data_IF_854603496702
#
_entry.id   IF_854603496702
#
_cell.length_a   1.000
_cell.length_b   1.000
_cell.length_c   1.000
_cell.angle_alpha   90.00
_cell.angle_beta   90.00
_cell.angle_gamma   90.00
#
_symmetry.space_group_name_H-M   'P 1'
#
loop_
_entity.id
_entity.type
_entity.pdbx_description
1 polymer ?
#
# COMPACT_ATOMS: atom_id res chain seq x y z
N UNK A 1 -12.38 16.25 19.68
CA UNK A 1 -11.14 15.75 19.04
C UNK A 1 -10.87 16.68 18.15
N UNK A 2 -11.19 17.25 17.35
CA UNK A 2 -10.37 18.06 16.80
C UNK A 2 -10.06 19.47 17.71
N UNK A 3 -10.48 19.54 18.49
CA UNK A 3 -10.54 21.04 19.16
C UNK A 3 -9.71 20.70 20.40
N UNK A 4 -9.28 19.46 20.62
CA UNK A 4 -8.30 18.84 21.37
C UNK A 4 -6.62 18.53 21.02
N UNK A 5 -6.31 18.81 20.00
CA UNK A 5 -5.28 19.33 18.92
C UNK A 5 -5.00 20.63 18.49
N UNK A 6 -5.68 21.16 18.35
CA UNK A 6 -5.81 22.45 17.86
C UNK A 6 -5.04 23.88 18.29
N UNK A 7 -5.18 23.66 19.67
CA UNK A 7 -4.38 24.36 20.60
C UNK A 7 -3.14 24.81 20.80
N UNK A 8 -1.97 24.11 20.24
CA UNK A 8 -0.56 23.98 20.25
C UNK A 8 -0.04 23.32 18.88
N UNK A 9 1.10 24.04 18.42
CA UNK A 9 1.78 24.31 16.81
C UNK A 9 2.86 22.41 17.15
N UNK A 10 2.35 21.62 17.31
CA UNK A 10 2.67 20.26 17.64
C UNK A 10 2.58 19.19 16.95
N UNK A 11 2.28 19.40 15.76
CA UNK A 11 1.78 18.66 14.52
C UNK A 11 3.09 18.57 13.71
N UNK A 12 3.12 17.92 12.42
CA UNK A 12 4.03 18.32 11.49
C UNK A 12 4.13 19.04 10.52
N UNK A 13 4.88 19.73 10.50
CA UNK A 13 4.82 20.86 9.43
C UNK A 13 3.83 20.12 7.73
N UNK A 14 3.09 20.90 7.53
CA UNK A 14 2.69 20.22 6.12
C UNK A 14 2.47 21.63 5.32
N UNK A 15 1.94 22.54 5.67
CA UNK A 15 2.81 23.96 4.64
C UNK A 15 3.35 24.90 5.73
N UNK A 16 3.80 26.44 5.47
CA UNK A 16 4.19 27.26 5.79
C UNK A 16 2.89 27.62 6.75
N UNK A 17 1.62 27.56 7.17
CA UNK A 17 0.09 27.50 7.12
C UNK A 17 -0.51 26.55 8.19
N UNK A 18 -0.11 25.13 7.65
CA UNK A 18 -1.05 23.67 8.32
C UNK A 18 0.27 22.87 9.23
N UNK A 19 -0.57 22.34 9.91
CA UNK A 19 0.44 20.96 10.43
C UNK A 19 -0.42 20.27 10.39
N UNK A 20 0.17 18.59 10.16
CA UNK A 20 -0.38 17.58 10.27
C UNK A 20 -0.38 16.66 11.74
N UNK A 21 -1.55 16.79 12.22
CA UNK A 21 -1.42 16.47 13.68
C UNK A 21 -2.01 14.67 14.51
N UNK A 22 -2.91 14.72 13.57
CA UNK A 22 -3.90 13.42 13.49
C UNK A 22 -3.66 12.79 12.24
N UNK A 23 -4.04 11.67 12.28
CA UNK A 23 -5.16 10.74 11.35
C UNK A 23 -5.96 9.56 11.98
N UNK A 24 -7.26 10.09 11.18
CA UNK A 24 -8.07 9.52 12.30
C UNK A 24 -8.86 8.52 11.15
N UNK A 25 -9.29 7.23 11.56
CA UNK A 25 -10.52 6.44 10.36
C UNK A 25 -11.63 5.99 11.72
N UNK A 26 -12.66 5.97 11.83
CA UNK A 26 -13.83 5.12 12.63
C UNK A 26 -13.19 5.67 14.21
N UNK A 27 -12.36 4.56 14.36
CA UNK A 27 -11.76 4.24 16.15
C UNK A 27 -10.27 4.23 16.12
N UNK A 28 -9.74 3.97 15.18
CA UNK A 28 -8.24 4.07 14.88
C UNK A 28 -7.72 5.75 14.73
N UNK A 29 -7.06 5.64 15.77
CA UNK A 29 -6.48 7.38 15.61
C UNK A 29 -4.25 7.15 15.95
N UNK A 30 -4.56 7.93 15.07
CA UNK A 30 -3.02 8.18 15.23
C UNK A 30 -2.63 9.65 15.10
N UNK A 31 -1.53 9.89 16.03
CA UNK A 31 -1.74 11.34 16.56
C UNK A 31 0.97 11.14 16.31
N UNK A 32 0.36 12.49 15.41
CA UNK A 32 1.62 13.00 14.27
C UNK A 32 2.34 14.02 15.54
N UNK A 33 3.55 13.54 15.53
CA UNK A 33 4.23 15.06 16.54
C UNK A 33 6.01 14.79 15.88
N UNK A 34 6.51 16.06 16.25
CA UNK A 34 8.03 15.77 15.71
C UNK A 34 8.87 15.30 16.99
N UNK A 35 8.50 15.93 18.28
CA UNK A 35 9.24 15.51 19.73
C UNK A 35 8.55 14.72 20.24
N UNK A 36 8.99 14.02 20.91
CA UNK A 36 8.36 13.11 22.06
C UNK A 36 7.40 13.73 23.19
N UNK A 37 8.17 14.86 23.63
CA UNK A 37 7.32 15.92 24.32
C UNK A 37 5.97 16.73 23.90
N UNK A 38 6.11 16.94 22.57
CA UNK A 38 5.08 16.83 21.90
C UNK A 38 3.99 15.83 21.49
N UNK A 39 4.29 14.79 21.51
CA UNK A 39 3.37 13.66 21.56
C UNK A 39 3.07 13.07 22.91
N UNK A 40 3.77 13.41 24.03
CA UNK A 40 3.33 13.06 25.08
C UNK A 40 1.91 14.42 25.76
N UNK A 41 2.34 15.65 25.48
CA UNK A 41 1.42 16.55 25.66
C UNK A 41 0.00 16.51 24.71
N UNK A 42 0.13 16.09 23.51
CA UNK A 42 -1.28 15.72 22.95
C UNK A 42 -1.64 14.55 23.08
N UNK A 43 -0.99 13.40 23.91
CA UNK A 43 -2.15 12.89 24.50
C UNK A 43 -2.84 12.18 26.08
N UNK A 44 -1.57 13.49 26.78
CA UNK A 44 -2.06 13.89 27.86
C UNK A 44 -4.07 14.58 27.48
N UNK A 45 -3.84 15.46 26.07
CA UNK A 45 -4.69 16.48 25.96
C UNK A 45 -5.94 15.27 25.40
N UNK A 46 -5.44 14.59 24.68
CA UNK A 46 -6.37 13.53 24.28
C UNK A 46 -7.60 12.76 25.09
N UNK A 47 -6.99 12.03 26.19
CA UNK A 47 -7.36 11.47 27.18
C UNK A 47 -7.98 12.52 28.41
N UNK A 48 -7.77 13.58 28.69
CA UNK A 48 -9.11 14.68 29.54
C UNK A 48 -10.00 15.02 28.65
N UNK A 49 -9.96 15.06 27.45
CA UNK A 49 -10.84 15.26 26.15
C UNK A 49 -11.95 14.04 26.42
N UNK A 50 -11.69 12.70 26.11
CA UNK A 50 -12.13 11.56 26.82
C UNK A 50 -12.83 11.43 27.74
N UNK A 51 -12.35 12.02 29.07
CA UNK A 51 -12.90 11.94 30.21
C UNK A 51 -14.26 12.79 30.03
N UNK A 52 -14.31 13.68 29.05
CA UNK A 52 -15.77 14.51 28.95
C UNK A 52 -16.65 13.63 28.30
N UNK A 53 -16.85 12.73 27.58
CA UNK A 53 -17.84 12.04 26.61
C UNK A 53 -18.03 10.91 27.44
N UNK A 54 -18.22 10.42 28.60
CA UNK A 54 -18.68 9.35 29.12
C UNK A 54 -18.11 8.00 28.76
N UNK A 55 -16.73 7.33 29.43
CA UNK A 55 -16.39 6.32 29.79
C UNK A 55 -15.53 6.59 31.54
N UNK A 56 -15.68 6.19 32.11
CA UNK A 56 -15.18 5.83 33.68
C UNK A 56 -14.09 4.58 32.97
N UNK A 57 -13.04 5.10 32.82
CA UNK A 57 -11.87 5.10 33.82
C UNK A 57 -10.62 5.90 33.15
N UNK A 58 -9.61 6.28 34.26
CA UNK A 58 -8.39 7.34 33.77
C UNK A 58 -7.36 6.76 33.26
N UNK A 59 -7.10 6.89 31.96
CA UNK A 59 -5.51 6.30 31.41
C UNK A 59 -4.29 7.11 31.77
N UNK A 60 -3.73 6.87 32.51
CA UNK A 60 -2.06 6.27 32.31
C UNK A 60 -2.72 5.28 31.52
N UNK A 61 -1.70 4.24 31.00
CA UNK A 61 -1.58 3.01 30.60
C UNK A 61 -1.24 2.19 31.98
N UNK A 62 -2.30 2.35 32.78
CA UNK A 62 -1.05 1.56 34.38
C UNK A 62 0.18 2.20 35.13
N UNK A 63 -0.15 3.35 34.73
CA UNK A 63 1.62 4.06 35.06
C UNK A 63 2.54 3.33 34.57
N UNK A 64 2.44 2.71 33.59
CA UNK A 64 3.38 2.06 32.14
C UNK A 64 3.99 3.51 31.02
N UNK A 65 5.17 3.20 30.75
CA UNK A 65 5.19 3.87 29.79
C UNK A 65 4.28 3.53 28.22
N UNK A 66 4.05 4.19 27.90
CA UNK A 66 4.19 3.96 26.16
C UNK A 66 4.94 3.41 25.41
N UNK A 67 4.73 1.91 25.05
CA UNK A 67 6.20 1.34 24.46
C UNK A 67 6.23 1.86 23.17
N UNK A 68 7.90 1.98 22.80
CA UNK A 68 8.10 2.33 21.53
C UNK A 68 8.31 1.34 20.51
N UNK A 69 7.58 1.03 20.02
CA UNK A 69 7.22 0.34 19.38
C UNK A 69 8.14 0.49 17.64
N UNK A 70 9.04 -0.95 17.22
CA UNK A 70 9.77 -0.69 16.32
C UNK A 70 8.85 -0.97 14.49
N UNK A 71 7.49 -1.70 14.67
CA UNK A 71 6.14 -2.00 14.26
C UNK A 71 5.13 -1.76 14.60
N UNK A 72 3.86 -1.22 13.96
CA UNK A 72 2.22 -1.14 14.50
C UNK A 72 2.03 -1.20 12.95
N UNK A 73 0.87 -1.67 13.61
CA UNK A 73 -0.14 -1.85 12.24
C UNK A 73 -1.18 -0.79 12.31
N UNK A 74 -1.27 -0.92 11.30
CA UNK A 74 -2.17 1.02 10.45
C UNK A 74 -3.00 0.60 9.91
N UNK A 75 -4.33 0.99 9.76
CA UNK A 75 -5.79 0.13 8.62
C UNK A 75 -5.10 -1.29 8.15
N UNK A 76 -4.76 -2.22 9.04
CA UNK A 76 -3.95 -3.64 8.74
C UNK A 76 -3.00 -3.55 8.06
N UNK A 77 -2.12 -2.83 7.50
CA UNK A 77 -0.87 -2.79 7.12
C UNK A 77 0.14 -2.47 8.31
N UNK A 78 1.39 -3.06 7.53
CA UNK A 78 2.52 -3.33 9.21
C UNK A 78 3.54 -1.93 8.36
N UNK A 79 3.56 -0.69 9.23
CA UNK A 79 4.67 0.12 9.23
C UNK A 79 5.58 0.09 10.52
N UNK A 80 6.90 -0.27 9.54
CA UNK A 80 8.12 -0.28 10.52
C UNK A 80 8.87 0.71 10.25
N UNK A 81 9.73 0.77 11.51
CA UNK A 81 10.64 2.12 11.67
C UNK A 81 11.63 1.99 10.52
N UNK A 82 11.46 1.19 9.54
CA UNK A 82 12.45 1.48 8.32
C UNK A 82 11.82 2.09 6.94
N UNK A 83 10.25 2.35 7.18
CA UNK A 83 9.48 2.49 6.03
C UNK A 83 9.47 1.51 4.97
N UNK A 84 9.33 0.54 5.50
CA UNK A 84 10.26 -0.89 4.56
C UNK A 84 8.78 -1.66 4.27
N UNK A 85 8.52 -2.26 3.56
CA UNK A 85 7.32 -3.02 2.77
C UNK A 85 7.59 -4.71 2.58
N UNK A 86 8.90 -5.31 3.55
CA UNK A 86 9.11 -6.77 3.78
C UNK A 86 8.12 -7.56 4.39
N UNK A 87 7.41 -6.19 6.01
CA UNK A 87 7.37 -7.02 7.06
C UNK A 87 5.72 -7.44 6.26
N UNK A 88 5.04 -6.32 5.82
CA UNK A 88 3.68 -6.56 5.61
C UNK A 88 3.74 -7.24 3.78
N UNK A 89 4.20 -7.52 3.29
CA UNK A 89 4.13 -8.63 2.07
C UNK A 89 4.18 -9.54 2.99
N UNK A 90 5.14 -9.68 3.86
CA UNK A 90 5.14 -11.34 4.60
C UNK A 90 4.25 -11.69 5.19
N UNK A 91 3.45 -10.78 5.91
CA UNK A 91 1.98 -10.49 6.82
C UNK A 91 0.99 -11.24 5.43
N UNK A 92 0.84 -10.36 4.23
CA UNK A 92 0.05 -10.33 3.39
C UNK A 92 0.54 -11.70 2.56
N UNK A 93 1.38 -12.00 2.73
CA UNK A 93 1.58 -14.04 2.07
C UNK A 93 0.64 -14.78 2.93
N UNK A 94 1.18 -14.73 4.55
CA UNK A 94 0.94 -15.29 5.42
C UNK A 94 -0.72 -15.14 5.37
N UNK A 95 -1.61 -14.14 5.24
CA UNK A 95 -3.09 -13.94 5.23
C UNK A 95 -3.55 -14.28 3.83
N UNK A 96 -3.30 -14.24 2.74
CA UNK A 96 -3.19 -15.36 1.25
C UNK A 96 -3.43 -16.52 1.58
N UNK A 97 -2.18 -16.92 1.84
CA UNK A 97 -2.17 -18.29 2.35
C UNK A 97 -3.35 -19.01 2.83
N UNK A 98 -3.74 -18.46 3.98
CA UNK A 98 -4.80 -18.81 4.84
C UNK A 98 -6.42 -18.51 4.19
N UNK A 99 -6.47 -17.57 3.44
CA UNK A 99 -7.36 -18.17 2.26
C UNK A 99 -7.69 -18.36 1.31
N UNK A 100 -6.37 -18.92 1.06
CA UNK A 100 -5.82 -19.94 -0.30
C UNK A 100 -6.77 -21.51 0.48
N UNK A 101 -6.18 -22.28 1.72
CA UNK A 101 -6.77 -23.19 2.31
C UNK A 101 -7.90 -23.22 2.91
N UNK A 102 -8.54 -21.71 3.43
CA UNK A 102 -10.38 -22.28 3.40
C UNK A 102 -11.01 -22.61 2.32
N UNK A 103 -10.31 -22.06 0.92
CA UNK A 103 -11.20 -22.65 0.02
C UNK A 103 -11.04 -23.38 -0.63
N UNK A 104 -10.06 -24.72 -0.16
CA UNK A 104 -9.80 -26.01 -0.58
C UNK A 104 -10.71 -27.06 -1.19
N UNK A 105 -12.25 -26.69 -0.75
CA UNK A 105 -13.13 -27.55 -1.73
C UNK A 105 -13.30 -26.89 -3.06
N UNK A 106 -12.96 -25.82 -3.06
CA UNK A 106 -13.02 -25.23 -4.66
C UNK A 106 -11.71 -25.91 -5.45
N UNK A 107 -11.00 -25.84 -4.83
CA UNK A 107 -9.39 -26.30 -5.41
C UNK A 107 -9.66 -27.89 -6.54
N UNK A 108 -10.40 -28.65 -5.32
CA UNK A 108 -9.91 -29.87 -5.21
C UNK A 108 -11.27 -30.41 -6.18
N UNK A 109 -12.58 -29.60 -6.85
CA UNK A 109 -13.93 -30.00 -7.40
C UNK A 109 -13.55 -30.01 -8.27
N UNK A 110 -14.10 -31.04 -9.17
CA UNK A 110 -13.92 -31.69 -10.29
C UNK A 110 -14.93 -31.07 -11.44
N UNK A 111 -16.16 -30.57 -10.42
CA UNK A 111 -17.30 -29.48 -11.17
C UNK A 111 -16.61 -28.04 -12.09
N UNK A 112 -15.59 -27.61 -10.87
CA UNK A 112 -15.43 -26.02 -11.50
C UNK A 112 -14.28 -26.21 -12.61
N UNK A 113 -14.63 -25.52 -13.55
CA UNK A 113 -13.14 -25.23 -14.88
C UNK A 113 -12.36 -24.27 -14.38
N UNK A 114 -11.22 -24.52 -14.64
CA UNK A 114 -10.18 -24.03 -13.98
C UNK A 114 -10.22 -22.44 -14.36
N UNK A 115 -10.55 -21.95 -15.43
CA UNK A 115 -10.91 -20.50 -15.46
C UNK A 115 -11.55 -20.13 -14.44
N UNK A 116 -12.43 -20.67 -14.14
CA UNK A 116 -13.39 -20.44 -12.72
C UNK A 116 -12.63 -20.41 -11.35
N UNK A 117 -11.72 -21.71 -10.91
CA UNK A 117 -10.80 -21.41 -10.15
C UNK A 117 -9.84 -20.18 -10.30
N UNK A 118 -9.52 -19.72 -11.38
CA UNK A 118 -8.89 -19.06 -11.40
C UNK A 118 -9.27 -17.38 -10.96
N UNK A 119 -10.56 -17.69 -11.66
CA UNK A 119 -11.03 -15.87 -11.27
C UNK A 119 -11.55 -15.86 -9.81
N UNK A 120 -11.56 -17.29 -8.98
CA UNK A 120 -11.64 -17.14 -7.71
C UNK A 120 -10.20 -16.76 -6.81
N UNK A 121 -9.28 -17.74 -7.30
CA UNK A 121 -8.35 -17.41 -7.15
C UNK A 121 -7.93 -15.87 -6.97
N UNK A 122 -8.10 -15.10 -7.99
CA UNK A 122 -7.83 -13.43 -8.17
C UNK A 122 -8.72 -12.52 -6.69
N UNK A 123 -9.84 -12.99 -7.04
CA UNK A 123 -11.00 -11.99 -6.23
C UNK A 123 -10.87 -12.07 -5.01
N UNK A 124 -10.37 -13.55 -4.07
CA UNK A 124 -10.05 -13.93 -2.56
C UNK A 124 -8.72 -13.95 -1.91
N UNK A 125 -7.81 -14.53 -3.03
CA UNK A 125 -6.31 -15.07 -2.72
C UNK A 125 -5.99 -13.73 -3.19
N UNK A 126 -5.72 -13.05 -4.20
CA UNK A 126 -4.61 -12.38 -4.69
C UNK A 126 -5.12 -10.89 -4.39
N UNK A 127 -6.46 -10.66 -3.91
CA UNK A 127 -6.68 -9.39 -3.58
C UNK A 127 -5.87 -9.29 -2.25
N UNK A 128 -6.33 -10.17 -0.88
CA UNK A 128 -5.43 -10.38 0.02
C UNK A 128 -4.19 -10.34 0.37
N UNK A 129 -3.63 -10.68 -1.22
CA UNK A 129 -2.20 -11.25 -1.30
C UNK A 129 -1.97 -9.40 -1.67
N UNK A 130 -2.52 -8.45 -1.97
CA UNK A 130 -1.77 -7.48 -2.83
C UNK A 130 -2.73 -6.26 -2.55
N UNK A 131 -3.22 -6.28 -1.41
CA UNK A 131 -3.67 -5.11 -0.17
C UNK A 131 -2.47 -4.14 0.02
N UNK A 132 -2.65 -2.44 -0.08
CA UNK A 132 -2.00 -1.81 0.27
C UNK A 132 -0.76 -1.87 -0.71
N UNK A 133 -1.02 -3.06 -1.97
CA UNK A 133 0.19 -2.91 -2.38
C UNK A 133 0.58 -1.21 -3.56
N UNK A 134 -0.31 -0.76 -3.76
CA UNK A 134 -0.45 0.77 -4.00
C UNK A 134 0.96 1.28 -3.54
N UNK A 135 1.32 1.29 -2.33
CA UNK A 135 1.93 2.30 -1.20
C UNK A 135 3.60 1.51 -0.85
N UNK A 136 3.38 0.48 -1.38
CA UNK A 136 4.86 -0.41 -1.16
C UNK A 136 5.96 0.24 -2.36
N UNK A 137 7.05 0.37 -1.10
CA UNK A 137 8.00 0.35 -1.82
C UNK A 137 8.11 -1.24 -2.99
N UNK A 138 8.56 -1.27 -4.34
CA UNK A 138 8.60 -2.45 -4.67
C UNK A 138 9.88 -2.69 -5.24
N UNK A 139 11.19 -3.40 -4.38
CA UNK A 139 12.04 -3.69 -5.06
C UNK A 139 11.86 -5.19 -5.60
N UNK A 140 13.06 -5.33 -6.55
CA UNK A 140 13.12 -6.69 -7.47
C UNK A 140 13.18 -7.99 -6.22
N UNK A 141 13.53 -7.64 -4.88
CA UNK A 141 13.21 -9.21 -4.49
C UNK A 141 12.23 -9.17 -3.87
N UNK A 142 11.26 -8.27 -3.64
CA UNK A 142 9.64 -8.28 -2.84
C UNK A 142 8.90 -8.54 -3.93
N UNK A 143 9.26 -8.20 -5.35
CA UNK A 143 8.72 -8.29 -6.41
C UNK A 143 7.83 -9.85 -6.82
N UNK A 144 9.59 -10.60 -6.37
CA UNK A 144 10.12 -11.62 -6.74
C UNK A 144 9.31 -12.86 -6.00
N UNK A 145 9.29 -12.61 -4.63
CA UNK A 145 8.90 -13.02 -3.88
C UNK A 145 7.07 -13.12 -4.05
N UNK A 146 6.54 -12.22 -4.56
CA UNK A 146 5.27 -12.14 -4.42
C UNK A 146 4.95 -12.89 -6.03
N UNK A 147 5.43 -12.98 -6.92
CA UNK A 147 5.53 -13.49 -8.44
C UNK A 147 5.65 -14.99 -8.43
N UNK A 148 6.53 -15.23 -7.49
CA UNK A 148 6.98 -16.91 -6.86
C UNK A 148 5.38 -17.61 -6.31
N UNK A 149 5.12 -16.69 -5.42
CA UNK A 149 3.44 -17.17 -4.27
C UNK A 149 2.19 -17.45 -5.51
N UNK A 150 2.20 -16.23 -6.01
CA UNK A 150 0.95 -16.36 -7.26
C UNK A 150 1.74 -17.75 -8.44
N UNK A 151 2.67 -17.53 -9.04
CA UNK A 151 2.96 -18.40 -10.00
C UNK A 151 2.56 -20.16 -9.19
N UNK A 152 3.11 -20.19 -8.14
CA UNK A 152 3.22 -21.38 -7.15
C UNK A 152 1.52 -21.74 -7.24
N UNK A 153 0.69 -21.42 -7.27
CA UNK A 153 -0.62 -21.47 -6.51
C UNK A 153 -1.58 -21.42 -7.97
N UNK A 154 -0.95 -20.56 -9.08
CA UNK A 154 -1.93 -20.80 -10.64
C UNK A 154 -1.14 -22.22 -10.94
N UNK A 155 0.05 -22.84 -10.73
CA UNK A 155 0.73 -24.36 -11.06
C UNK A 155 -0.42 -25.34 -10.08
N UNK A 156 -1.12 -25.20 -8.81
CA UNK A 156 -1.49 -25.90 -8.35
C UNK A 156 -3.01 -25.92 -8.60
N UNK A 157 -3.35 -24.71 -9.40
CA UNK A 157 -4.60 -24.97 -10.12
C UNK A 157 -5.07 -25.37 -10.94
N UNK A 158 -3.95 -24.96 -12.10
CA UNK A 158 -3.63 -25.92 -13.30
C UNK A 158 -3.11 -27.63 -13.29
N UNK A 159 -3.00 -27.64 -12.35
CA UNK A 159 -2.61 -29.51 -11.69
C UNK A 159 -1.36 -29.36 -12.58
N UNK A 160 -0.59 -28.91 -12.41
CA UNK A 160 0.51 -29.63 -13.07
C UNK A 160 1.24 -29.92 -11.86
N UNK A 161 1.86 -30.83 -11.76
CA UNK A 161 2.42 -31.87 -10.96
C UNK A 161 3.81 -32.56 -11.44
N UNK A 162 4.56 -32.70 -10.81
CA UNK A 162 6.30 -33.44 -11.37
C UNK A 162 5.98 -34.65 -12.06
N UNK A 163 6.17 -35.01 -12.88
CA UNK A 163 7.63 -34.46 -13.66
C UNK A 163 7.09 -33.34 -14.39
N UNK A 164 6.00 -33.01 -14.68
CA UNK A 164 6.00 -31.71 -15.91
C UNK A 164 6.13 -30.38 -15.37
N UNK A 165 6.78 -30.30 -16.61
CA UNK A 165 7.68 -28.52 -16.25
C UNK A 165 6.71 -27.53 -17.44
N UNK A 166 6.51 -26.42 -16.93
CA UNK A 166 5.70 -25.25 -18.10
C UNK A 166 6.74 -24.12 -17.72
N UNK A 167 7.42 -23.21 -18.82
CA UNK A 167 7.75 -21.73 -18.13
C UNK A 167 6.67 -21.20 -18.02
N UNK A 168 7.00 -19.92 -17.59
CA UNK A 168 6.28 -18.92 -16.53
C UNK A 168 5.31 -18.26 -17.67
N UNK A 169 6.35 -18.16 -18.96
CA UNK A 169 5.55 -17.20 -20.33
C UNK A 169 4.02 -18.28 -20.38
N UNK A 170 4.08 -19.77 -20.31
CA UNK A 170 3.05 -20.67 -21.32
C UNK A 170 2.08 -20.81 -19.31
N UNK A 171 2.11 -20.45 -18.46
CA UNK A 171 1.65 -20.32 -17.63
C UNK A 171 0.56 -18.73 -16.96
N UNK A 172 1.09 -17.82 -17.81
CA UNK A 172 0.65 -16.57 -17.98
C UNK A 172 -0.18 -16.68 -18.92
N UNK A 173 0.21 -17.65 -20.43
CA UNK A 173 -0.97 -17.60 -21.44
C UNK A 173 -2.34 -18.42 -21.26
N UNK A 174 -1.99 -19.29 -20.33
CA UNK A 174 -3.24 -20.49 -20.64
C UNK A 174 -3.86 -19.57 -18.90
N UNK A 175 -3.60 -19.08 -18.32
CA UNK A 175 -4.01 -18.21 -17.37
C UNK A 175 -4.75 -17.06 -17.51
N UNK A 176 -4.35 -16.27 -18.93
CA UNK A 176 -4.51 -14.95 -19.42
C UNK A 176 -4.24 -13.83 -17.57
N UNK A 177 -3.40 -13.90 -17.67
CA UNK A 177 -2.63 -12.95 -16.26
C UNK A 177 -1.07 -12.59 -16.59
N UNK A 178 -0.76 -11.29 -16.18
CA UNK A 178 0.06 -10.80 -16.24
C UNK A 178 1.38 -10.75 -15.10
N UNK A 179 2.27 -10.57 -15.43
CA UNK A 179 3.33 -10.19 -14.36
C UNK A 179 3.08 -9.26 -12.86
N UNK A 180 3.42 -10.00 -11.92
CA UNK A 180 2.52 -9.11 -10.39
C UNK A 180 3.19 -7.33 -10.64
N UNK A 181 4.44 -7.57 -11.01
CA UNK A 181 5.31 -6.09 -11.16
C UNK A 181 4.21 -5.47 -11.82
N UNK A 182 3.70 -5.49 -13.00
CA UNK A 182 2.66 -4.66 -13.54
C UNK A 182 1.58 -4.36 -13.11
N UNK A 183 0.71 -5.42 -12.67
CA UNK A 183 -0.03 -5.70 -11.49
C UNK A 183 0.06 -3.97 -10.71
N UNK A 184 0.75 -4.30 -9.65
CA UNK A 184 1.13 -3.69 -8.41
C UNK A 184 1.22 -2.21 -9.03
N UNK A 185 1.89 -2.23 -10.47
CA UNK A 185 2.18 -0.58 -11.16
C UNK A 185 0.87 -0.05 -11.19
N UNK A 186 0.18 -1.28 -12.19
CA UNK A 186 -1.67 -0.41 -12.54
C UNK A 186 -2.07 -0.13 -11.55
N UNK A 187 -1.99 -1.16 -10.18
CA UNK A 187 -2.68 -0.55 -9.10
C UNK A 187 -2.26 1.05 -8.89
N UNK A 188 -0.94 1.06 -8.39
CA UNK A 188 -0.89 2.12 -7.99
C UNK A 188 -0.78 3.80 -9.11
N UNK A 189 -1.03 3.34 -9.99
CA UNK A 189 -1.19 4.62 -11.04
C UNK A 189 -2.62 4.87 -11.40
N UNK A 190 -3.32 4.00 -10.93
CA UNK A 190 -5.28 3.58 -10.28
C UNK A 190 -4.96 4.66 -9.75
N UNK A 191 -4.68 4.21 -8.42
CA UNK A 191 -4.15 4.78 -7.04
C UNK A 191 -4.11 6.68 -7.34
N UNK A 192 -3.20 7.24 -7.87
CA UNK A 192 -2.14 8.22 -8.13
C UNK A 192 -3.46 9.15 -9.23
N UNK A 193 -3.78 8.56 -10.21
CA UNK A 193 -4.97 9.14 -10.90
C UNK A 193 -6.19 9.73 -10.10
N UNK A 194 -6.35 8.97 -9.38
CA UNK A 194 -7.82 8.78 -8.70
C UNK A 194 -7.86 9.79 -7.86
N UNK A 195 -6.37 10.11 -7.06
CA UNK A 195 -5.78 11.21 -6.39
C UNK A 195 -5.23 12.68 -6.71
N UNK A 196 -5.35 12.92 -8.30
CA UNK A 196 -4.45 13.39 -8.80
C UNK A 196 -6.21 14.09 -9.22
N UNK A 197 -7.03 13.47 -9.74
CA UNK A 197 -8.44 13.86 -10.21
C UNK A 197 -9.48 14.49 -9.00
N UNK A 198 -8.58 14.88 -7.52
CA UNK A 198 -9.71 15.58 -6.60
C UNK A 198 -8.91 17.06 -6.95
N UNK A 199 -9.57 17.80 -5.98
CA UNK A 199 -9.22 19.24 -6.03
C UNK A 199 -8.53 19.72 -5.07
N UNK A 200 -7.46 20.70 -5.71
CA UNK A 200 -6.37 20.90 -5.36
C UNK A 200 -6.12 21.31 -3.94
N UNK A 201 -6.99 21.41 -2.94
CA UNK A 201 -6.96 21.71 -1.72
C UNK A 201 -7.30 20.26 -0.50
N UNK A 202 -7.33 19.37 -1.60
CA UNK A 202 -7.74 17.81 -0.73
C UNK A 202 -5.92 17.60 -0.40
N UNK A 203 -6.52 17.43 0.80
CA UNK A 203 -5.24 16.59 2.12
C UNK A 203 -4.38 15.64 1.20
N UNK A 204 -5.60 14.59 0.56
CA UNK A 204 -4.91 13.50 -0.09
C UNK A 204 -4.05 13.85 -1.34
N UNK A 205 -4.76 14.90 -2.03
CA UNK A 205 -3.25 15.10 -3.58
C UNK A 205 -2.14 16.22 -2.89
N UNK A 206 -2.31 17.03 -2.15
CA UNK A 206 -1.12 17.54 -1.55
C UNK A 206 -0.22 16.56 -0.80
N UNK A 207 -0.75 15.76 0.30
CA UNK A 207 0.26 14.57 0.26
C UNK A 207 0.78 14.13 -0.39
N UNK A 208 1.00 13.93 -1.88
CA UNK A 208 1.32 13.23 -3.10
C UNK A 208 2.58 14.10 -3.82
N UNK A 209 2.81 15.12 -3.33
CA UNK A 209 3.79 16.25 -3.69
C UNK A 209 4.38 16.53 -2.31
N UNK A 210 3.57 16.79 -1.41
CA UNK A 210 4.44 16.80 -0.47
C UNK A 210 5.92 16.33 0.21
N UNK A 211 7.07 17.20 0.89
CA UNK A 211 7.92 17.15 0.99
C UNK A 211 8.61 16.89 2.23
N UNK A 212 8.63 15.85 3.64
CA UNK A 212 8.39 16.18 5.00
C UNK A 212 9.68 16.86 4.97
N UNK A 213 9.74 17.97 6.46
CA UNK A 213 10.96 18.92 6.56
C UNK A 213 11.67 17.95 7.23
N UNK A 214 13.39 17.83 6.81
CA UNK A 214 14.26 17.24 7.69
C UNK A 214 15.72 16.97 7.44
N UNK A 215 16.90 16.70 8.34
CA UNK A 215 17.88 15.92 7.14
C UNK A 215 17.82 14.32 7.39
N UNK A 216 17.99 13.56 6.25
CA UNK A 216 17.90 12.52 6.20
C UNK A 216 19.23 11.77 6.69
N UNK A 217 19.13 11.15 7.21
CA UNK A 217 20.34 10.09 8.09
C UNK A 217 21.44 9.63 6.68
N UNK A 218 22.37 9.88 6.79
CA UNK A 218 23.37 9.47 5.78
C UNK A 218 23.74 7.75 5.37
N UNK A 219 22.56 7.07 5.14
CA UNK A 219 22.43 6.18 4.43
C UNK A 219 22.19 5.57 3.19
N UNK A 220 22.51 4.72 2.38
CA UNK A 220 22.48 4.31 1.35
C UNK A 220 21.42 4.84 0.55
N UNK A 221 21.01 5.33 -0.52
CA UNK A 221 19.89 5.60 -1.31
C UNK A 221 18.63 4.71 -1.24
N UNK A 222 17.90 4.86 -0.42
CA UNK A 222 16.55 3.69 -0.25
C UNK A 222 15.56 4.59 -1.67
N UNK A 223 15.10 3.62 -2.23
CA UNK A 223 14.08 3.55 -3.06
C UNK A 223 12.76 3.85 -2.43
N UNK A 224 12.26 5.55 -2.61
CA UNK A 224 11.28 6.25 -2.21
C UNK A 224 9.82 5.63 -3.66
N UNK A 225 8.65 5.89 -3.13
CA UNK A 225 7.97 5.88 -4.10
C UNK A 225 7.45 7.25 -4.99
N UNK A 226 8.27 7.85 -4.31
CA UNK A 226 8.52 9.43 -5.28
C UNK A 226 9.90 9.16 -6.97
N UNK A 227 10.67 8.52 -5.98
CA UNK A 227 11.44 7.51 -7.33
C UNK A 227 11.02 6.84 -8.20
N UNK A 228 9.90 5.55 -7.55
CA UNK A 228 9.68 4.61 -8.61
C UNK A 228 8.58 5.78 -9.41
N UNK A 229 7.82 6.38 -9.03
CA UNK A 229 6.98 7.17 -9.70
C UNK A 229 7.67 8.28 -10.37
N UNK A 230 8.95 8.72 -10.30
CA UNK A 230 9.28 9.41 -11.40
C UNK A 230 10.00 8.71 -12.44
N UNK A 231 10.89 7.51 -12.15
CA UNK A 231 11.16 6.30 -13.44
C UNK A 231 10.11 6.25 -14.01
N UNK A 232 8.89 6.04 -13.60
CA UNK A 232 8.12 5.73 -14.38
C UNK A 232 7.08 6.55 -15.08
N UNK A 233 7.13 7.81 -14.69
CA UNK A 233 7.12 9.23 -15.70
C UNK A 233 8.18 9.30 -16.70
N UNK A 234 9.34 9.19 -16.27
CA UNK A 234 10.48 9.20 -17.34
C UNK A 234 10.33 8.26 -18.64
N UNK A 235 9.44 6.99 -18.54
CA UNK A 235 9.18 6.17 -19.27
C UNK A 235 7.49 6.28 -19.94
N UNK A 236 6.89 7.28 -19.49
CA UNK A 236 6.03 8.19 -19.69
C UNK A 236 6.10 9.39 -21.08
N UNK A 237 7.43 9.64 -20.53
CA UNK A 237 7.86 11.12 -21.06
C UNK A 237 6.92 12.24 -20.53
N UNK A 238 6.20 11.72 -19.58
CA UNK A 238 5.22 13.07 -18.63
C UNK A 238 6.14 13.29 -17.58
N UNK A 239 5.49 15.08 -17.82
CA UNK A 239 5.66 15.72 -16.24
C UNK A 239 4.75 15.55 -15.50
N UNK A 240 5.07 16.51 -14.52
CA UNK A 240 3.91 16.31 -13.41
C UNK A 240 2.44 16.81 -13.33
N UNK A 241 3.08 18.11 -14.08
CA UNK A 241 1.76 18.91 -14.79
C UNK A 241 0.97 18.21 -15.91
N UNK A 242 1.00 17.85 -16.67
CA UNK A 242 0.90 16.57 -17.52
C UNK A 242 0.02 15.49 -16.97
N UNK A 243 0.66 14.79 -16.21
CA UNK A 243 -0.22 14.06 -15.38
C UNK A 243 -1.53 14.57 -14.59
N UNK A 244 -1.51 15.90 -14.09
CA UNK A 244 -2.34 16.07 -13.59
C UNK A 244 -3.75 16.46 -14.26
N UNK A 245 -3.08 17.11 -15.71
CA UNK A 245 -4.01 16.92 -16.48
C UNK A 245 -4.80 16.12 -16.98
N UNK A 246 -3.93 14.91 -17.88
CA UNK A 246 -4.33 13.71 -17.70
C UNK A 246 -5.34 12.89 -17.30
N UNK A 247 -4.55 13.31 -15.75
CA UNK A 247 -5.82 11.88 -14.87
C UNK A 247 -7.30 12.89 -14.96
N UNK A 248 -7.53 13.98 -15.40
CA UNK A 248 -8.72 14.46 -15.45
C UNK A 248 -9.78 13.93 -16.72
N UNK A 249 -8.80 13.49 -17.36
CA UNK A 249 -9.63 12.79 -18.26
C UNK A 249 -9.35 10.90 -18.03
N UNK A 250 -10.60 10.87 -17.89
CA UNK A 250 -10.69 9.09 -17.26
C UNK A 250 -10.13 8.18 -18.49
N UNK A 251 -10.13 8.49 -19.91
CA UNK A 251 -9.84 7.74 -21.05
C UNK A 251 -8.32 7.31 -20.97
N UNK A 252 -8.11 8.73 -21.11
CA UNK A 252 -6.17 9.19 -21.71
C UNK A 252 -5.91 8.29 -20.54
N UNK A 253 -6.28 8.94 -19.25
CA UNK A 253 -5.66 8.14 -18.11
C UNK A 253 -5.45 6.37 -18.15
N UNK A 254 -6.54 5.88 -18.43
CA UNK A 254 -6.80 4.65 -18.74
C UNK A 254 -5.50 4.00 -20.11
N UNK A 255 -5.68 4.65 -20.58
CA UNK A 255 -4.86 4.12 -21.94
C UNK A 255 -3.19 4.65 -21.57
N UNK A 256 -2.72 5.61 -20.90
CA UNK A 256 -1.64 5.98 -20.59
C UNK A 256 -0.84 5.01 -19.29
N UNK A 257 -1.82 4.17 -18.64
CA UNK A 257 -1.16 3.57 -17.38
C UNK A 257 -1.46 1.91 -18.17
N UNK A 258 -2.06 1.97 -18.98
CA UNK A 258 -2.56 1.07 -20.05
C UNK A 258 -0.57 0.54 -20.67
N UNK A 259 -0.29 2.02 -21.53
CA UNK A 259 0.64 1.92 -22.26
C UNK A 259 2.16 1.84 -21.32
N UNK A 260 2.30 2.19 -19.89
CA UNK A 260 3.35 1.95 -19.36
C UNK A 260 3.84 0.27 -19.00
N UNK A 261 2.37 -0.55 -18.80
CA UNK A 261 2.46 -1.58 -18.24
C UNK A 261 2.81 -2.66 -19.55
N UNK A 262 2.73 -2.19 -20.60
CA UNK A 262 2.44 -2.70 -21.90
C UNK A 262 3.94 -2.31 -22.62
N UNK A 263 4.76 -1.56 -21.99
CA UNK A 263 6.06 -1.27 -22.96
C UNK A 263 6.75 -2.12 -22.40
N UNK A 264 6.66 -3.22 -21.36
CA UNK A 264 7.90 -3.98 -20.24
C UNK A 264 7.32 -5.66 -21.59
N UNK A 265 6.03 -6.31 -22.24
CA UNK A 265 6.14 -6.65 -23.46
C UNK A 265 6.56 -7.38 -24.38
N UNK A 266 7.10 -5.94 -24.67
CA UNK A 266 8.00 -5.98 -26.54
C UNK A 266 9.42 -5.62 -26.27
N UNK A 267 9.94 -5.86 -24.58
CA UNK A 267 11.94 -6.11 -24.73
C UNK A 267 12.00 -7.89 -24.67
N UNK A 268 11.01 -8.47 -24.61
CA UNK A 268 11.70 -9.89 -24.76
C UNK A 268 11.26 -10.47 -25.86
N UNK A 269 12.03 -10.26 -26.97
CA UNK A 269 12.27 -11.26 -28.03
C UNK A 269 13.25 -11.44 -28.16
#
# INVERSE_FOLDING_TARGET
>A
MKTSTSEGKHGIQWTSRMQLDDLDFADDLALLSQTQQQMQEKTNSVAAASAAVACTDPITIDGEDLEDVKTFTYLGSIIDEQGGSDADVKARIGKARAAYLQLRNIWYSKQLSTNTKVRIFNTNVKTVLLYGAETWRTTKAIIQKIQVFINSYLRKILRIRWPDTISNNVLWERTNKIPAEEEIRKKRWKWIGNTLGKAPNCVTRQALTWNPQGQREREKPKNILRREMEIDMKKMNKNWMELEKEAQDRVGWRMLVGGLCSIRSNRRK
#
